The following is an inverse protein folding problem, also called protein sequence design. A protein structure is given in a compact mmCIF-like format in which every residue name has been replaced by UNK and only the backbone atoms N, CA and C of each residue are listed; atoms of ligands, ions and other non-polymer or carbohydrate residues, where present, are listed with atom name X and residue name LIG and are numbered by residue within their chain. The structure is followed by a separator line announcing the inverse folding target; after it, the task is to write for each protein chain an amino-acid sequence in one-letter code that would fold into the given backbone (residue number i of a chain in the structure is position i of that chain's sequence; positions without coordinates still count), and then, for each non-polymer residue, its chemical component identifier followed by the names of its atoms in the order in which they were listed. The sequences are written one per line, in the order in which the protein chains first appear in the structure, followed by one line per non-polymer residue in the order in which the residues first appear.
data_IF_902693868861
#
_entry.id   IF_902693868861
#
_cell.length_a   1.000
_cell.length_b   1.000
_cell.length_c   1.000
_cell.angle_alpha   90.00
_cell.angle_beta   90.00
_cell.angle_gamma   90.00
#
_symmetry.space_group_name_H-M   'P 1'
#
loop_
_entity.id
_entity.type
_entity.pdbx_description
1 polymer ?
#
# COMPACT_ATOMS: atom_id res chain seq x y z
N UNK A 1 4.81 -21.76 -1.47
CA UNK A 1 5.87 -21.25 -1.55
C UNK A 1 7.09 -21.76 -0.29
N UNK A 2 8.26 -21.95 -0.48
CA UNK A 2 8.97 -22.80 0.31
C UNK A 2 8.92 -22.57 1.55
N UNK A 3 9.17 -23.23 2.52
CA UNK A 3 8.87 -22.97 4.16
C UNK A 3 9.65 -21.92 4.45
N UNK A 4 11.30 -22.11 4.05
CA UNK A 4 12.13 -20.85 5.11
C UNK A 4 11.84 -19.61 4.15
N UNK A 5 11.18 -19.29 3.05
CA UNK A 5 10.80 -18.26 2.47
C UNK A 5 9.46 -17.73 3.08
N UNK A 6 8.99 -18.41 3.29
CA UNK A 6 7.04 -17.86 4.04
C UNK A 6 7.39 -17.24 5.13
N UNK A 7 8.38 -17.43 6.10
CA UNK A 7 8.51 -16.96 7.54
C UNK A 7 8.99 -15.57 7.52
N UNK A 8 9.82 -15.14 6.14
CA UNK A 8 9.90 -13.48 5.86
C UNK A 8 9.05 -13.30 6.27
N UNK A 9 7.95 -13.04 5.01
CA UNK A 9 6.98 -12.61 4.99
C UNK A 9 5.61 -12.90 6.04
N UNK A 10 5.74 -14.07 6.64
CA UNK A 10 5.09 -14.24 8.11
C UNK A 10 4.87 -13.01 8.95
N UNK A 11 6.48 -12.85 9.50
CA UNK A 11 7.12 -12.12 10.44
C UNK A 11 6.90 -10.46 9.87
N UNK A 12 7.00 -10.29 8.57
CA UNK A 12 6.83 -8.85 8.11
C UNK A 12 5.07 -8.77 8.01
N UNK A 13 4.17 -9.48 7.56
CA UNK A 13 3.19 -9.36 8.09
C UNK A 13 2.68 -9.21 9.19
N UNK A 14 2.84 -9.56 10.34
CA UNK A 14 2.83 -9.74 11.80
C UNK A 14 3.23 -8.42 12.23
N UNK A 15 4.76 -8.14 11.82
CA UNK A 15 5.11 -6.88 11.63
C UNK A 15 4.32 -5.98 11.73
N UNK A 16 3.33 -6.00 10.28
CA UNK A 16 2.94 -4.68 9.90
C UNK A 16 1.54 -4.38 10.75
N UNK A 17 0.54 -5.72 11.31
CA UNK A 17 -0.64 -5.81 12.14
C UNK A 17 0.21 -5.21 13.20
N UNK A 18 1.11 -5.52 13.55
CA UNK A 18 1.32 -5.00 15.12
C UNK A 18 1.52 -3.34 15.32
N UNK A 19 2.03 -2.96 14.22
CA UNK A 19 2.79 -1.47 14.10
C UNK A 19 0.77 -0.83 13.49
N UNK A 20 0.03 -1.38 12.63
CA UNK A 20 -1.45 -1.26 12.52
C UNK A 20 -2.29 -0.97 14.01
N UNK A 21 -1.95 -1.97 14.67
CA UNK A 21 -2.43 -1.67 16.14
C UNK A 21 -1.60 -1.47 17.41
N UNK A 22 -0.57 -0.40 16.77
CA UNK A 22 -0.25 1.03 17.72
C UNK A 22 0.61 0.29 18.75
N UNK A 23 1.31 -1.24 18.44
CA UNK A 23 2.06 -2.27 18.76
C UNK A 23 3.77 -2.05 17.94
N UNK A 24 4.67 -1.12 18.43
CA UNK A 24 5.03 -0.36 17.49
C UNK A 24 6.47 -1.12 17.98
N UNK A 25 7.05 -1.51 19.31
CA UNK A 25 8.53 -2.02 19.98
C UNK A 25 8.11 -3.29 18.90
N UNK A 26 7.13 -4.38 19.21
CA UNK A 26 6.89 -5.81 19.16
C UNK A 26 7.15 -5.46 17.30
N UNK A 27 6.35 -4.66 16.50
CA UNK A 27 6.37 -4.30 15.61
C UNK A 27 7.79 -4.31 14.58
N UNK A 28 8.28 -3.51 15.23
CA UNK A 28 9.57 -3.57 14.94
C UNK A 28 10.98 -4.44 14.94
N UNK A 29 10.60 -5.28 15.74
CA UNK A 29 11.52 -6.05 16.82
C UNK A 29 10.77 -7.53 15.20
N UNK A 30 9.97 -7.43 15.49
CA UNK A 30 10.00 -8.76 13.88
C UNK A 30 9.67 -8.25 12.47
N UNK A 31 10.21 -7.08 12.22
CA UNK A 31 10.48 -6.41 10.97
C UNK A 31 11.64 -6.61 10.93
N UNK A 32 13.18 -6.53 12.18
CA UNK A 32 13.67 -6.85 12.36
C UNK A 32 14.28 -8.50 12.20
N UNK A 33 13.53 -9.23 12.75
CA UNK A 33 14.00 -10.83 12.27
C UNK A 33 13.26 -11.01 11.23
N UNK A 34 12.64 -10.30 9.80
CA UNK A 34 12.05 -10.20 9.22
C UNK A 34 13.23 -10.19 7.92
N UNK A 35 14.20 -8.95 8.21
CA UNK A 35 15.30 -8.17 7.61
C UNK A 35 16.53 -9.27 7.76
N UNK A 36 16.47 -9.85 8.68
CA UNK A 36 17.71 -10.85 9.13
C UNK A 36 17.64 -12.15 8.54
N UNK A 37 16.25 -12.67 8.46
CA UNK A 37 15.66 -13.81 7.70
C UNK A 37 15.97 -13.62 6.41
N UNK A 38 15.86 -12.57 5.69
CA UNK A 38 15.75 -11.92 4.25
C UNK A 38 17.32 -11.90 3.81
N UNK A 39 18.21 -11.57 4.69
CA UNK A 39 19.57 -11.46 4.37
C UNK A 39 20.04 -12.74 4.25
N UNK A 40 19.79 -13.71 5.60
CA UNK A 40 20.15 -15.09 5.47
C UNK A 40 19.90 -16.12 4.91
N UNK A 41 18.63 -15.73 3.84
CA UNK A 41 18.10 -16.67 2.88
C UNK A 41 18.28 -15.77 1.36
N UNK A 42 19.29 -15.08 1.11
CA UNK A 42 19.41 -14.41 0.14
C UNK A 42 18.35 -13.29 -0.74
N UNK A 43 17.31 -13.00 0.29
CA UNK A 43 16.23 -12.46 -0.82
C UNK A 43 16.72 -10.43 -0.42
N UNK A 44 17.92 -9.98 0.26
CA UNK A 44 18.62 -9.44 0.29
C UNK A 44 19.92 -8.81 0.41
N UNK A 45 20.24 -8.20 -0.23
CA UNK A 45 21.89 -8.08 -0.14
C UNK A 45 22.56 -7.56 1.17
N UNK A 46 23.34 -6.99 1.60
CA UNK A 46 24.36 -6.13 2.64
C UNK A 46 23.58 -5.10 2.33
N UNK A 47 23.91 -4.52 1.11
CA UNK A 47 23.68 -3.70 0.80
C UNK A 47 22.30 -2.88 0.69
N UNK A 48 21.39 -3.49 0.07
CA UNK A 48 19.81 -3.78 0.73
C UNK A 48 19.52 -3.26 1.71
N UNK A 49 19.99 -4.43 2.94
CA UNK A 49 20.11 -4.32 3.93
C UNK A 49 20.69 -2.77 4.58
N UNK A 50 21.81 -2.33 4.62
CA UNK A 50 22.30 -1.29 4.78
C UNK A 50 21.34 -0.32 4.62
N UNK A 51 20.72 0.10 3.57
CA UNK A 51 20.47 0.99 2.61
C UNK A 51 18.83 0.89 3.39
N UNK A 52 18.18 0.00 3.82
CA UNK A 52 16.94 0.00 4.40
C UNK A 52 17.09 0.59 5.88
N UNK A 53 18.41 -0.03 6.62
CA UNK A 53 18.51 0.31 7.96
C UNK A 53 18.93 1.87 7.92
N UNK A 54 19.91 2.44 7.29
CA UNK A 54 20.04 3.92 7.13
C UNK A 54 18.76 4.66 6.95
N UNK A 55 17.84 4.10 6.07
CA UNK A 55 16.33 4.90 6.00
C UNK A 55 15.48 4.98 6.94
N UNK A 56 15.42 3.59 7.57
CA UNK A 56 14.84 3.65 9.10
C UNK A 56 15.55 4.32 10.16
N UNK A 57 16.79 4.94 10.34
CA UNK A 57 17.46 4.95 11.38
C UNK A 57 17.20 7.00 11.23
N UNK A 58 17.07 7.17 10.04
CA UNK A 58 16.61 8.25 9.44
C UNK A 58 15.67 8.59 9.71
N UNK A 59 14.77 7.64 9.71
CA UNK A 59 13.42 8.00 9.45
C UNK A 59 12.52 8.24 11.11
N UNK A 60 13.53 6.96 12.22
CA UNK A 60 13.30 7.12 13.25
C UNK A 60 14.10 8.61 14.11
N UNK A 61 15.18 9.19 13.63
CA UNK A 61 15.74 10.31 14.00
C UNK A 61 14.62 11.87 13.89
N UNK A 62 14.15 11.66 12.69
CA UNK A 62 13.18 13.05 12.23
C UNK A 62 12.53 13.17 12.94
N UNK A 63 11.61 12.75 14.00
CA UNK A 63 10.58 13.29 14.87
C UNK A 63 11.36 14.41 15.99
N UNK A 64 12.90 13.94 16.32
CA UNK A 64 13.59 14.62 17.44
C UNK A 64 14.33 15.51 16.66
N UNK A 65 14.27 15.75 15.57
CA UNK A 65 15.17 17.37 15.11
C UNK A 65 14.39 18.55 15.28
N UNK A 66 14.98 19.40 15.20
CA UNK A 66 14.78 20.90 15.30
C UNK A 66 13.64 21.16 13.92
N UNK A 67 12.70 22.16 13.83
CA UNK A 67 12.02 22.06 12.82
C UNK A 67 12.92 22.65 11.05
N UNK A 68 13.79 22.64 11.01
CA UNK A 68 14.21 23.04 9.56
C UNK A 68 15.05 21.91 9.12
N UNK A 69 15.57 21.02 10.25
CA UNK A 69 16.22 19.82 10.02
C UNK A 69 14.76 18.71 9.83
N UNK A 70 13.93 19.06 10.48
CA UNK A 70 12.82 18.03 10.24
C UNK A 70 12.31 18.59 9.12
N UNK A 71 11.86 19.04 8.16
CA UNK A 71 11.46 19.18 6.96
C UNK A 71 12.51 18.87 5.99
N UNK A 72 13.64 18.47 5.97
CA UNK A 72 14.63 17.65 5.07
C UNK A 72 14.46 16.83 5.30
N UNK A 73 14.73 16.17 6.57
CA UNK A 73 14.56 14.05 6.99
C UNK A 73 13.43 14.31 6.54
N UNK A 74 12.48 14.75 6.69
CA UNK A 74 10.93 14.03 6.22
C UNK A 74 10.94 14.07 4.57
N UNK A 75 11.68 15.34 3.91
CA UNK A 75 12.13 15.24 2.51
C UNK A 75 12.70 13.86 2.15
N UNK A 76 13.75 13.31 2.56
CA UNK A 76 14.86 12.63 2.32
C UNK A 76 13.91 10.88 2.87
N UNK A 77 13.59 11.12 3.63
CA UNK A 77 12.62 9.67 3.98
C UNK A 77 11.85 10.06 2.94
N UNK A 78 10.76 10.79 2.79
CA UNK A 78 10.05 10.70 1.14
C UNK A 78 10.87 9.63 0.25
N UNK A 79 11.77 10.84 -0.22
CA UNK A 79 12.76 10.00 -1.22
C UNK A 79 13.18 8.97 -1.42
N UNK A 80 13.68 8.52 -0.49
CA UNK A 80 13.39 7.18 -0.41
C UNK A 80 12.51 6.30 -0.14
N UNK A 81 11.24 6.90 0.66
CA UNK A 81 10.19 5.79 0.62
C UNK A 81 9.69 5.49 -0.53
N UNK A 82 9.79 6.60 -2.03
CA UNK A 82 9.20 6.20 -2.98
C UNK A 82 10.51 5.61 -3.98
N UNK A 83 12.08 5.79 -4.34
CA UNK A 83 12.66 4.92 -4.28
C UNK A 83 12.44 3.36 -3.86
N UNK A 84 12.05 3.65 -3.28
CA UNK A 84 11.52 1.34 -2.43
C UNK A 84 10.59 0.97 -3.38
N UNK A 85 9.56 2.36 -3.72
CA UNK A 85 8.19 2.10 -4.25
C UNK A 85 8.24 1.48 -5.91
N UNK A 86 9.50 2.44 -5.91
CA UNK A 86 9.34 2.16 -7.64
C UNK A 86 11.05 1.01 -7.41
N UNK A 87 11.32 0.33 -6.79
CA UNK A 87 12.35 -0.54 -6.92
C UNK A 87 13.41 -0.01 -7.26
N UNK A 88 13.98 0.92 -7.18
CA UNK A 88 15.02 1.82 -7.27
C UNK A 88 16.00 1.32 -6.68
N UNK A 89 16.59 1.08 -5.31
CA UNK A 89 17.26 0.76 -4.19
C UNK A 89 17.98 -0.67 -4.48
N UNK A 90 19.07 -1.11 -5.14
CA UNK A 90 19.31 -1.99 -5.70
C UNK A 90 19.57 -3.58 -4.76
N UNK A 91 19.00 -4.94 -4.96
CA UNK A 91 19.92 -5.82 -4.20
C UNK A 91 18.51 -6.47 -2.89
N UNK A 92 17.16 -6.08 -3.18
CA UNK A 92 16.20 -6.79 -3.06
C UNK A 92 15.65 -7.78 -4.56
N UNK A 93 15.70 -9.07 -3.67
CA UNK A 93 15.24 -10.15 -5.09
C UNK A 93 14.21 -10.82 -4.44
N UNK A 94 13.14 -9.90 -5.17
CA UNK A 94 11.68 -9.93 -4.59
C UNK A 94 11.27 -11.30 -5.27
N UNK A 95 10.41 -12.14 -4.26
CA UNK A 95 9.69 -13.41 -4.62
C UNK A 95 8.54 -13.59 -5.62
N UNK A 96 8.98 -14.11 -6.88
CA UNK A 96 7.76 -14.09 -8.04
C UNK A 96 6.91 -15.35 -7.33
N UNK A 97 5.94 -15.12 -6.99
CA UNK A 97 4.90 -16.26 -6.25
C UNK A 97 3.70 -16.39 -7.40
N UNK A 98 3.35 -15.79 -8.02
CA UNK A 98 2.63 -15.89 -9.25
C UNK A 98 3.05 -16.02 -10.77
N UNK A 99 3.16 -17.06 -11.66
CA UNK A 99 3.46 -16.61 -13.00
C UNK A 99 2.72 -16.63 -14.16
N UNK A 100 2.49 -16.09 -15.02
CA UNK A 100 1.72 -16.29 -16.21
C UNK A 100 0.18 -16.71 -15.67
N UNK A 101 -0.25 -16.46 -14.44
CA UNK A 101 -1.01 -17.56 -14.11
C UNK A 101 -2.81 -16.64 -14.61
N UNK A 102 -3.38 -17.08 -14.68
CA UNK A 102 -4.99 -16.54 -15.64
C UNK A 102 -6.31 -16.57 -14.20
N UNK A 103 -6.73 -15.39 -13.78
CA UNK A 103 -7.81 -15.11 -12.79
C UNK A 103 -9.24 -16.61 -13.57
N UNK A 104 -9.52 -15.77 -14.47
CA UNK A 104 -10.61 -16.80 -15.43
C UNK A 104 -9.95 -16.86 -17.20
N UNK A 105 -11.04 -17.49 -17.50
CA UNK A 105 -10.80 -17.69 -18.90
C UNK A 105 -10.79 -16.46 -20.11
N UNK A 106 -11.41 -15.10 -19.70
CA UNK A 106 -11.35 -14.19 -20.27
C UNK A 106 -10.38 -13.52 -19.81
N UNK A 107 -9.47 -13.78 -18.57
CA UNK A 107 -8.74 -12.51 -18.12
C UNK A 107 -7.24 -12.91 -18.71
N UNK A 108 -6.87 -11.75 -19.10
CA UNK A 108 -4.77 -11.58 -19.05
C UNK A 108 -4.39 -12.30 -18.26
N UNK A 109 -2.83 -12.79 -18.93
CA UNK A 109 -1.89 -13.35 -18.20
C UNK A 109 -1.45 -12.35 -16.65
N UNK A 110 -1.53 -12.98 -15.87
CA UNK A 110 -1.51 -12.08 -14.24
C UNK A 110 0.10 -12.71 -13.62
N UNK A 111 1.09 -11.62 -13.10
CA UNK A 111 2.48 -11.83 -12.58
C UNK A 111 2.24 -11.02 -11.49
N UNK A 112 2.92 -11.61 -9.90
CA UNK A 112 2.55 -11.25 -8.66
C UNK A 112 3.81 -11.87 -7.98
N UNK A 113 4.97 -10.75 -7.64
CA UNK A 113 5.70 -10.67 -6.33
C UNK A 113 5.12 -10.41 -4.98
N UNK A 114 6.35 -11.26 -4.16
CA UNK A 114 6.00 -10.70 -2.70
C UNK A 114 7.55 -9.65 -2.82
N UNK A 115 6.96 -8.48 -2.31
CA UNK A 115 8.22 -7.27 -2.30
C UNK A 115 8.68 -7.20 -0.78
N UNK A 116 10.01 -6.69 -0.46
CA UNK A 116 10.39 -6.67 0.86
C UNK A 116 10.76 -5.26 0.83
N UNK A 117 10.72 -4.77 -0.49
CA UNK A 117 11.39 -3.09 -0.39
C UNK A 117 9.83 -2.45 -0.25
N UNK A 118 8.36 -2.50 -0.48
CA UNK A 118 7.57 -1.66 -0.71
C UNK A 118 6.51 -1.67 0.69
N UNK A 119 6.75 -3.03 1.87
CA UNK A 119 6.41 -3.08 2.90
C UNK A 119 7.29 -1.88 4.03
N UNK A 120 8.26 -1.33 3.71
CA UNK A 120 9.66 -0.86 4.20
C UNK A 120 8.84 0.56 4.26
N UNK A 121 8.43 0.86 3.09
CA UNK A 121 7.64 2.34 3.31
C UNK A 121 6.77 2.56 4.38
N UNK A 122 5.83 1.51 4.88
CA UNK A 122 5.41 1.64 6.20
C UNK A 122 5.88 2.14 7.12
N UNK A 123 7.03 1.30 7.58
CA UNK A 123 8.04 1.38 8.93
C UNK A 123 8.42 2.62 9.11
N UNK A 124 9.46 3.21 7.42
CA UNK A 124 10.09 4.27 7.57
C UNK A 124 8.89 5.72 7.70
N UNK A 125 7.82 5.25 7.39
CA UNK A 125 6.72 6.93 6.98
C UNK A 125 6.12 6.89 8.91
N UNK A 126 5.49 5.61 9.41
CA UNK A 126 5.68 5.07 10.77
C UNK A 126 6.04 6.07 11.55
N UNK A 127 7.15 5.98 11.64
CA UNK A 127 8.55 6.28 12.17
C UNK A 127 8.60 7.83 11.98
N UNK A 128 8.87 8.39 10.85
CA UNK A 128 9.20 9.69 10.51
C UNK A 128 7.76 10.75 11.01
N UNK A 129 6.34 10.11 10.76
CA UNK A 129 5.00 10.69 10.78
C UNK A 129 4.49 10.26 12.28
N UNK A 130 4.84 10.36 13.38
CA UNK A 130 4.02 9.89 14.59
C UNK A 130 2.56 9.85 14.54
N UNK A 131 2.09 11.06 13.65
CA UNK A 131 0.51 10.54 13.28
C UNK A 131 0.21 10.10 12.21
N UNK A 132 0.39 9.03 11.63
CA UNK A 132 0.71 8.63 10.25
C UNK A 132 -0.93 7.50 10.48
N UNK A 133 -0.97 7.00 11.39
CA UNK A 133 -2.44 6.23 11.19
C UNK A 133 -3.56 6.91 12.16
N UNK A 134 -3.77 8.48 11.80
CA UNK A 134 -4.71 9.21 11.96
C UNK A 134 -5.08 9.07 13.27
N UNK A 135 -5.99 10.29 13.98
CA UNK A 135 -6.05 10.43 15.28
C UNK A 135 -6.68 9.38 16.06
N UNK A 136 -8.21 8.61 14.96
CA UNK A 136 -8.71 7.84 15.72
C UNK A 136 -10.34 8.64 16.23
N UNK A 137 -10.98 7.71 15.84
CA UNK A 137 -12.53 8.43 15.80
C UNK A 137 -13.55 7.23 15.66
N UNK A 138 -15.13 7.80 15.93
CA UNK A 138 -16.02 7.51 16.00
C UNK A 138 -16.36 6.74 14.52
N UNK A 139 -16.26 5.68 14.20
CA UNK A 139 -16.56 5.19 12.65
C UNK A 139 -17.86 5.33 12.08
N UNK A 140 -18.63 6.60 11.26
CA UNK A 140 -19.42 6.59 10.75
C UNK A 140 -19.81 5.45 9.50
N UNK A 141 -20.34 4.52 9.84
CA UNK A 141 -20.45 3.05 9.09
C UNK A 141 -21.72 3.92 7.78
N UNK A 142 -22.65 4.42 8.33
CA UNK A 142 -23.42 5.01 7.08
C UNK A 142 -23.07 5.53 5.81
N UNK A 143 -21.35 6.37 6.40
CA UNK A 143 -20.76 7.33 5.02
C UNK A 143 -20.03 6.36 4.75
N UNK A 144 -19.01 5.13 5.49
CA UNK A 144 -18.08 4.57 4.56
C UNK A 144 -18.95 3.29 3.68
N UNK A 145 -20.30 2.55 4.37
CA UNK A 145 -21.08 2.22 3.09
C UNK A 145 -21.61 3.14 1.68
N UNK A 146 -22.00 4.40 1.53
CA UNK A 146 -22.22 4.87 1.22
C UNK A 146 -21.20 4.80 0.00
N UNK A 147 -19.61 5.18 0.12
CA UNK A 147 -18.29 5.17 -0.58
C UNK A 147 -18.32 4.26 -0.97
N UNK A 148 -18.88 3.05 -0.97
CA UNK A 148 -18.82 1.40 -1.60
C UNK A 148 -19.67 1.99 -2.66
N UNK A 149 -20.84 2.20 -3.14
CA UNK A 149 -21.52 2.70 -4.51
C UNK A 149 -20.55 3.25 -5.14
N UNK A 150 -19.44 4.89 -5.12
CA UNK A 150 -19.07 5.14 -6.40
C UNK A 150 -17.66 4.38 -6.33
N UNK A 151 -17.29 3.42 -6.15
CA UNK A 151 -16.37 2.47 -5.84
C UNK A 151 -16.83 1.16 -7.12
N UNK A 152 -18.00 0.85 -6.64
CA UNK A 152 -18.62 -0.38 -7.60
C UNK A 152 -19.36 -0.16 -9.06
N UNK A 153 -19.63 1.51 -9.01
CA UNK A 153 -19.98 2.27 -9.84
C UNK A 153 -18.80 2.10 -10.77
N UNK A 154 -17.51 2.56 -10.38
CA UNK A 154 -16.07 2.49 -11.19
C UNK A 154 -15.68 1.14 -11.63
N UNK A 155 -16.27 0.04 -11.82
CA UNK A 155 -15.74 -1.82 -11.61
C UNK A 155 -16.90 -1.54 -13.04
N UNK A 156 -18.43 -1.29 -13.00
CA UNK A 156 -19.42 -0.88 -13.78
C UNK A 156 -18.60 0.06 -14.89
N UNK A 157 -18.42 0.79 -14.87
CA UNK A 157 -18.30 1.89 -15.54
C UNK A 157 -17.22 0.90 -16.60
N UNK A 158 -15.53 0.51 -15.75
CA UNK A 158 -14.67 -0.18 -16.31
C UNK A 158 -15.38 -1.30 -17.01
N UNK A 159 -15.65 -1.96 -16.96
CA UNK A 159 -17.06 -3.04 -17.72
C UNK A 159 -17.40 -2.33 -18.98
N UNK A 160 -18.28 -1.23 -18.86
CA UNK A 160 -18.96 -0.34 -19.82
C UNK A 160 -17.95 -0.06 -21.00
N UNK A 161 -17.34 0.35 -20.81
CA UNK A 161 -15.87 0.76 -21.20
C UNK A 161 -15.29 -0.69 -22.08
N UNK A 162 -15.76 -1.53 -21.91
CA UNK A 162 -14.50 -2.77 -22.39
C UNK A 162 -13.18 -3.31 -21.91
N UNK A 163 -13.29 -2.33 -20.68
CA UNK A 163 -11.73 -3.04 -20.18
C UNK A 163 -11.92 -4.07 -18.96
N UNK A 164 -13.28 -4.22 -18.80
CA UNK A 164 -12.95 -5.45 -17.84
C UNK A 164 -14.50 -6.27 -18.58
N UNK A 165 -14.53 -7.44 -18.12
CA UNK A 165 -15.73 -8.16 -18.59
C UNK A 165 -16.18 -9.05 -17.06
N UNK A 166 -17.62 -9.09 -17.01
CA UNK A 166 -18.24 -9.97 -15.49
C UNK A 166 -17.65 -11.19 -15.76
N UNK A 167 -16.87 -11.84 -14.19
CA UNK A 167 -15.95 -13.19 -14.48
C UNK A 167 -16.11 -13.59 -12.90
N UNK A 168 -17.23 -14.09 -12.34
CA UNK A 168 -17.50 -14.23 -11.16
C UNK A 168 -16.84 -15.33 -10.74
N UNK A 169 -15.98 -15.18 -9.59
CA UNK A 169 -15.07 -17.15 -9.42
C UNK A 169 -13.93 -16.20 -8.30
N UNK A 170 -13.51 -16.91 -7.85
CA UNK A 170 -12.11 -17.20 -7.03
C UNK A 170 -11.08 -17.74 -7.59
N UNK A 171 -9.51 -17.33 -8.15
CA UNK A 171 -8.57 -18.62 -8.49
C UNK A 171 -7.90 -19.02 -7.41
N UNK A 172 -7.76 -20.62 -7.66
CA UNK A 172 -6.77 -20.95 -6.37
C UNK A 172 -6.16 -20.50 -5.82
N UNK A 173 -5.32 -18.79 -6.48
CA UNK A 173 -4.47 -18.50 -5.33
C UNK A 173 -5.19 -17.23 -4.93
N UNK A 174 -6.38 -16.44 -4.68
CA UNK A 174 -6.72 -15.83 -4.45
C UNK A 174 -6.34 -15.29 -3.00
N UNK A 175 -6.21 -16.34 -1.68
CA UNK A 175 -5.41 -16.01 -0.63
C UNK A 175 -4.23 -15.30 -0.57
N UNK A 176 -3.34 -15.68 -1.39
CA UNK A 176 -1.75 -15.25 -1.38
C UNK A 176 -2.27 -13.58 -2.39
N UNK A 177 -2.88 -13.73 -3.21
CA UNK A 177 -3.75 -12.05 -3.82
C UNK A 177 -3.99 -11.18 -2.21
N UNK A 178 -5.05 -11.80 -1.37
CA UNK A 178 -5.67 -11.15 -0.44
C UNK A 178 -4.68 -10.76 0.21
N UNK A 179 -3.60 -11.82 1.10
CA UNK A 179 -2.74 -11.05 1.70
C UNK A 179 -1.34 -10.43 1.09
N UNK A 180 -1.18 -10.55 0.45
CA UNK A 180 0.07 -9.87 -0.38
C UNK A 180 -0.47 -8.13 -0.76
N UNK A 181 -1.89 -8.01 -1.08
CA UNK A 181 -2.09 -6.98 -1.72
C UNK A 181 -3.03 -5.94 -0.25
N UNK A 182 -3.91 -6.62 0.88
CA UNK A 182 -4.14 -6.30 1.81
C UNK A 182 -2.53 -5.41 3.13
N UNK A 183 -1.57 -6.26 3.03
CA UNK A 183 -1.07 -5.91 3.67
C UNK A 183 0.20 -5.64 3.57
N UNK A 184 0.19 -5.61 2.17
CA UNK A 184 1.95 -5.25 1.58
C UNK A 184 1.52 -3.61 0.78
N UNK A 185 0.60 -4.12 -0.21
CA UNK A 185 0.24 -3.34 -1.50
C UNK A 185 -0.62 -1.60 -0.83
N UNK A 186 -1.85 -2.02 -0.45
CA UNK A 186 -2.54 -1.42 0.12
C UNK A 186 -1.91 -0.69 1.65
N UNK A 187 -1.55 -1.19 2.57
CA UNK A 187 -0.41 -0.68 3.46
C UNK A 187 0.49 0.85 3.18
N UNK A 188 1.35 0.29 1.70
CA UNK A 188 2.09 0.88 1.71
C UNK A 188 1.76 2.16 0.66
N UNK A 189 0.59 1.83 -0.17
CA UNK A 189 -0.03 3.03 -0.69
C UNK A 189 -0.89 3.85 0.11
N UNK A 190 -1.53 3.27 1.42
CA UNK A 190 -1.86 4.26 1.71
C UNK A 190 -1.70 5.20 2.67
N UNK A 191 -0.39 4.41 3.39
CA UNK A 191 0.08 5.35 4.56
C UNK A 191 0.62 6.27 3.63
N UNK A 192 1.38 6.45 1.84
CA UNK A 192 2.60 7.91 1.52
C UNK A 192 0.95 8.68 1.35
N UNK A 193 -0.17 8.10 0.48
CA UNK A 193 -1.07 9.28 0.02
C UNK A 193 -2.17 9.40 0.77
N UNK A 194 -2.40 8.74 1.97
CA UNK A 194 -3.68 9.18 3.26
C UNK A 194 -2.60 9.88 4.13
N UNK A 195 -1.81 8.87 4.88
CA UNK A 195 -1.16 9.08 5.64
C UNK A 195 -0.04 10.37 6.27
N UNK A 196 0.46 10.27 4.52
CA UNK A 196 1.41 11.69 4.50
C UNK A 196 0.62 12.56 4.22
N UNK A 197 0.73 12.45 2.31
CA UNK A 197 0.58 13.44 1.36
C UNK A 197 -1.04 14.13 2.05
N UNK A 198 -2.29 13.64 2.10
CA UNK A 198 -3.19 13.88 2.32
C UNK A 198 -3.47 14.92 4.11
N UNK A 199 -2.51 14.26 4.92
CA UNK A 199 -2.74 14.75 6.03
C UNK A 199 -1.84 16.13 6.16
N UNK A 200 -0.99 16.10 5.45
CA UNK A 200 0.01 17.33 5.58
C UNK A 200 -0.25 18.40 5.12
N UNK A 201 -1.34 17.89 4.13
CA UNK A 201 -1.96 19.19 3.56
C UNK A 201 -2.89 19.60 4.32
N UNK A 202 -4.10 18.44 4.85
CA UNK A 202 -5.01 18.62 6.06
C UNK A 202 -4.91 19.20 6.93
N UNK A 203 -3.50 19.18 7.79
CA UNK A 203 -3.01 20.31 8.76
C UNK A 203 -2.86 21.72 8.80
N UNK A 204 -3.06 21.83 7.33
CA UNK A 204 -3.23 23.68 6.65
C UNK A 204 -4.07 23.84 6.40
N UNK A 205 -5.02 23.37 7.37
CA UNK A 205 -6.63 24.24 6.98
C UNK A 205 -7.12 23.40 5.74
N UNK A 206 -6.46 22.67 4.82
CA UNK A 206 -7.04 22.29 2.88
C UNK A 206 -7.35 21.10 2.96
N UNK A 207 -8.07 20.56 3.71
CA UNK A 207 -8.51 19.64 3.70
C UNK A 207 -8.71 18.73 1.96
N UNK A 208 -10.05 19.71 1.40
CA UNK A 208 -10.33 18.92 0.15
C UNK A 208 -8.97 19.28 -0.76
N UNK A 209 -8.37 20.08 -0.66
CA UNK A 209 -6.96 20.00 -1.26
C UNK A 209 -6.05 18.98 -1.22
N UNK A 210 -5.93 18.76 -0.09
CA UNK A 210 -5.30 17.58 0.37
C UNK A 210 -5.78 15.92 -0.19
N UNK A 211 -7.17 15.68 -0.03
CA UNK A 211 -7.75 14.55 -0.35
C UNK A 211 -7.69 14.49 -2.14
N UNK A 212 -7.61 16.35 -3.04
CA UNK A 212 -7.54 16.49 -4.37
C UNK A 212 -6.43 16.09 -4.87
N UNK A 213 -5.02 16.29 -3.88
CA UNK A 213 -3.68 16.13 -4.40
C UNK A 213 -3.27 14.90 -4.30
N UNK A 214 -3.58 14.29 -3.18
CA UNK A 214 -3.26 12.73 -3.06
C UNK A 214 -4.47 11.51 -3.53
N UNK A 215 -5.13 12.36 -4.82
CA UNK A 215 -5.81 11.26 -5.32
C UNK A 215 -5.46 11.43 -6.24
N UNK A 216 -5.17 12.88 -6.93
CA UNK A 216 -4.55 12.78 -8.62
C UNK A 216 -2.39 12.22 -8.74
N UNK A 217 -2.33 12.13 -7.30
CA UNK A 217 -1.09 11.41 -7.20
C UNK A 217 -0.94 10.05 -7.31
N UNK A 218 -2.05 9.67 -6.75
CA UNK A 218 -2.42 8.20 -6.30
C UNK A 218 -2.63 7.66 -8.13
N UNK A 219 -4.26 8.36 -9.02
CA UNK A 219 -3.50 8.01 -10.18
C UNK A 219 -2.84 8.50 -11.32
N UNK A 220 -1.94 9.30 -10.90
CA UNK A 220 -0.36 9.31 -11.60
C UNK A 220 0.22 8.28 -11.28
N UNK A 221 0.48 7.89 -10.02
CA UNK A 221 1.41 6.40 -9.84
C UNK A 221 0.85 5.15 -10.64
N UNK A 222 -0.48 5.39 -11.38
CA UNK A 222 -0.70 3.82 -12.02
C UNK A 222 -0.87 4.44 -13.68
N UNK A 223 0.18 5.26 -13.83
CA UNK A 223 0.66 5.45 -15.23
C UNK A 223 0.83 4.34 -16.31
N UNK A 224 1.63 4.07 -16.12
CA UNK A 224 2.05 2.60 -16.79
C UNK A 224 1.04 1.78 -17.59
N UNK A 225 -0.46 1.76 -16.84
CA UNK A 225 -1.57 1.04 -16.96
C UNK A 225 -2.29 1.61 -17.93
N UNK A 226 -1.98 2.94 -18.38
CA UNK A 226 -3.09 4.21 -19.26
C UNK A 226 -3.58 4.96 -18.62
N UNK A 227 -3.98 5.81 -19.46
CA UNK A 227 -4.66 6.24 -18.71
C UNK A 227 -6.34 6.64 -18.51
N UNK A 228 -7.12 5.29 -18.61
CA UNK A 228 -8.38 4.85 -18.15
C UNK A 228 -7.65 4.21 -16.77
N UNK A 229 -6.98 3.46 -16.20
CA UNK A 229 -6.16 3.24 -15.01
C UNK A 229 -5.92 4.37 -14.23
N UNK A 230 -5.09 5.70 -14.63
CA UNK A 230 -4.89 6.77 -13.91
C UNK A 230 -6.32 7.52 -13.14
N UNK A 231 -7.33 7.45 -14.58
CA UNK A 231 -8.34 8.44 -13.97
C UNK A 231 -9.05 7.79 -13.20
N UNK A 232 -9.44 5.85 -13.19
CA UNK A 232 -10.21 5.19 -12.25
C UNK A 232 -9.10 5.10 -11.01
N UNK A 233 -7.68 5.13 -10.93
CA UNK A 233 -7.24 5.30 -9.33
C UNK A 233 -7.74 6.54 -9.31
N UNK A 234 -7.37 7.66 -9.92
CA UNK A 234 -7.85 8.88 -9.30
C UNK A 234 -9.18 8.85 -8.09
N UNK A 235 -10.26 8.46 -8.92
CA UNK A 235 -11.51 8.57 -8.36
C UNK A 235 -11.49 7.08 -7.50
N UNK A 236 -10.85 6.28 -7.54
CA UNK A 236 -10.81 5.20 -5.97
C UNK A 236 -9.91 5.97 -5.15
N UNK A 237 -9.19 7.04 -5.26
CA UNK A 237 -7.97 7.41 -4.24
C UNK A 237 -8.96 8.78 -3.79
N UNK A 238 -9.67 9.26 -4.22
CA UNK A 238 -10.97 10.41 -3.68
C UNK A 238 -11.23 9.81 -2.50
N UNK A 239 -11.98 8.32 -2.96
CA UNK A 239 -13.09 7.54 -2.11
C UNK A 239 -12.05 6.78 -0.46
N UNK A 240 -11.09 6.52 -1.03
CA UNK A 240 -9.90 5.95 -0.15
C UNK A 240 -9.49 7.32 0.86
N UNK A 241 -9.46 8.76 0.56
CA UNK A 241 -9.03 9.71 0.98
C UNK A 241 -10.52 10.13 1.99
N UNK A 242 -11.57 10.07 1.54
CA UNK A 242 -13.32 10.43 1.91
C UNK A 242 -13.08 9.46 2.92
N UNK A 243 -12.66 8.08 3.15
CA UNK A 243 -12.81 7.41 4.12
C UNK A 243 -11.89 7.24 5.27
N UNK A 244 -10.70 7.80 4.94
CA UNK A 244 -9.81 8.18 5.95
C UNK A 244 -10.51 9.32 6.73
N UNK A 245 -10.47 10.28 6.16
CA UNK A 245 -11.09 11.58 6.72
C UNK A 245 -12.62 11.21 7.63
N UNK A 246 -13.52 10.40 7.78
CA UNK A 246 -15.30 10.14 7.87
C UNK A 246 -14.78 8.93 9.10
N UNK A 247 -13.68 8.27 8.65
CA UNK A 247 -13.31 7.10 10.00
C UNK A 247 -12.09 8.16 11.04
N UNK A 248 -11.11 9.05 10.53
CA UNK A 248 -9.47 9.39 11.04
C UNK A 248 -9.09 8.23 11.25
N UNK A 249 -8.83 6.78 10.68
CA UNK A 249 -8.24 6.16 10.68
C UNK A 249 -7.70 5.34 9.12
N UNK A 250 -6.60 5.20 9.01
CA UNK A 250 -5.33 4.92 7.66
C UNK A 250 -5.63 3.26 7.89
N UNK A 251 -6.29 2.64 8.42
CA UNK A 251 -6.64 1.11 8.52
C UNK A 251 -7.97 0.92 7.75
N UNK A 252 -8.66 1.74 7.84
CA UNK A 252 -10.07 2.05 7.50
C UNK A 252 -9.89 2.14 5.93
N UNK A 253 -9.31 3.48 5.72
CA UNK A 253 -8.72 3.45 3.70
C UNK A 253 -7.75 2.22 3.12
N UNK A 254 -7.01 1.81 4.17
CA UNK A 254 -6.72 0.94 3.57
C UNK A 254 -7.61 -0.60 3.57
N UNK A 255 -8.28 -0.98 4.06
CA UNK A 255 -9.40 -1.82 3.56
C UNK A 255 -10.23 -1.35 2.61
N UNK A 256 -11.00 -0.07 2.87
CA UNK A 256 -11.93 0.16 1.14
C UNK A 256 -10.86 -0.07 0.42
N UNK A 257 -10.00 0.20 0.32
CA UNK A 257 -8.97 -0.28 -0.89
C UNK A 257 -8.80 -1.75 -1.33
N UNK A 258 -8.57 -2.07 -0.40
CA UNK A 258 -8.49 -3.70 -0.57
C UNK A 258 -9.94 -4.61 -0.70
N UNK A 259 -10.75 -3.94 -0.71
CA UNK A 259 -12.45 -4.06 -0.86
C UNK A 259 -12.32 -4.12 -2.39
N UNK A 260 -12.21 -3.01 -2.93
CA UNK A 260 -12.37 -2.60 -4.68
C UNK A 260 -11.40 -3.66 -4.84
N UNK A 261 -10.16 -3.73 -4.85
CA UNK A 261 -9.30 -4.52 -5.29
C UNK A 261 -9.48 -6.20 -5.43
N UNK A 262 -10.05 -6.39 -4.38
CA UNK A 262 -10.58 -7.88 -4.11
C UNK A 262 -11.75 -7.80 -4.76
N UNK A 263 -13.16 -7.61 -5.01
CA UNK A 263 -14.28 -7.17 -5.86
C UNK A 263 -13.69 -7.62 -7.17
N UNK A 264 -12.56 -6.81 -7.57
CA UNK A 264 -12.36 -6.45 -9.07
C UNK A 264 -11.88 -8.14 -9.51
N UNK A 265 -10.98 -8.77 -8.50
CA UNK A 265 -10.67 -9.92 -8.69
C UNK A 265 -12.23 -11.28 -8.72
N UNK A 266 -12.45 -11.08 -7.92
CA UNK A 266 -13.78 -11.77 -7.82
C UNK A 266 -14.63 -11.89 -8.96
N UNK A 267 -14.90 -10.86 -9.20
CA UNK A 267 -16.45 -10.48 -10.09
C UNK A 267 -16.14 -9.93 -11.63
N UNK A 268 -14.59 -9.34 -11.89
CA UNK A 268 -14.63 -8.91 -12.91
C UNK A 268 -12.85 -9.98 -13.88
N UNK A 269 -13.11 -10.39 -14.85
CA UNK A 269 -11.44 -10.16 -15.13
C UNK A 269 -10.44 -9.50 -14.69
N UNK A 270 -9.69 -10.05 -14.25
CA UNK A 270 -8.20 -9.70 -13.72
C UNK A 270 -6.87 -9.96 -14.31
N UNK A 271 -5.68 -8.97 -14.49
CA UNK A 271 -6.00 -7.89 -14.12
C UNK A 271 -6.79 -6.89 -15.25
N UNK A 272 -7.10 -7.31 -16.42
CA UNK A 272 -7.93 -6.67 -17.88
C UNK A 272 -8.65 -7.68 -18.53
N UNK A 273 -9.75 -7.46 -19.42
CA UNK A 273 -10.23 -8.57 -20.16
C UNK A 273 -8.99 -8.68 -21.22
N UNK A 274 -9.38 -10.32 -22.21
CA UNK A 274 -8.75 -10.01 -23.00
C UNK A 274 -9.32 -9.54 -24.08
#
# INVERSE_FOLDING_TARGET
MPLPDSLIWAALALAVLLCLARQRLPGLILLGISLLLALWLERITPVALLASLAGLLLAWRTPTLPTPWRCGAQGLVLLWAIALMLHLIPGFHNLKVLDQVLAGPDSVPFNMYLNLDKPLVFFGLLLAWPGLLGPGGAIRWRVLALLLLPLAALLICAWQLGALRPEVGLPHWWWLFAFNNLLFTCVAEEVLFRGVIQQEIARRGRLWLGILVASLLFGAAHLAGGPLLVLFAALAGACYGLAFHFSGRLSVAIVVHFLLNFAHLALFTYPLAR
#
